data_IF_667966247913
#
_entry.id   IF_667966247913
#
_cell.length_a   1.000
_cell.length_b   1.000
_cell.length_c   1.000
_cell.angle_alpha   90.00
_cell.angle_beta   90.00
_cell.angle_gamma   90.00
#
_symmetry.space_group_name_H-M   'P 1'
#
loop_
_entity.id
_entity.type
_entity.pdbx_description
1 polymer ?
#
# COMPACT_ATOMS: atom_id res chain seq x y z
N UNK A 1 10.02 7.95 -10.64
CA UNK A 1 11.07 9.08 -10.29
C UNK A 1 11.54 9.75 -11.43
N UNK A 2 11.50 8.64 -12.93
CA UNK A 2 11.76 10.07 -13.99
C UNK A 2 12.95 10.74 -13.75
N UNK A 3 13.27 11.96 -13.71
CA UNK A 3 14.25 12.78 -13.99
C UNK A 3 15.35 12.79 -12.49
N UNK A 4 14.44 12.18 -11.78
CA UNK A 4 15.26 12.17 -9.93
C UNK A 4 15.93 10.42 -9.36
N UNK A 5 15.56 9.61 -10.57
CA UNK A 5 16.12 8.42 -10.03
C UNK A 5 17.50 8.09 -11.03
N UNK A 6 18.87 7.84 -10.28
CA UNK A 6 19.96 6.86 -10.91
C UNK A 6 19.43 6.03 -11.93
N UNK A 7 20.20 5.92 -13.26
CA UNK A 7 19.52 4.83 -14.59
C UNK A 7 20.29 4.12 -13.98
N UNK A 8 21.03 3.59 -13.36
CA UNK A 8 22.18 2.24 -13.08
C UNK A 8 21.65 1.51 -11.65
N UNK A 9 21.64 2.33 -10.86
CA UNK A 9 21.02 1.39 -9.46
C UNK A 9 19.35 1.67 -9.03
N UNK A 10 18.75 2.61 -10.16
CA UNK A 10 17.66 2.98 -9.82
C UNK A 10 17.14 3.68 -8.90
N UNK A 11 18.39 4.42 -7.92
CA UNK A 11 18.37 4.93 -6.50
C UNK A 11 17.59 6.33 -6.98
N UNK A 12 17.23 6.69 -5.77
CA UNK A 12 17.02 8.54 -6.04
C UNK A 12 18.39 9.06 -6.05
N UNK A 13 18.33 10.13 -7.08
CA UNK A 13 19.59 10.91 -7.39
C UNK A 13 20.22 11.73 -6.24
N UNK A 14 19.94 11.50 -5.26
CA UNK A 14 20.80 12.24 -3.88
C UNK A 14 22.30 12.25 -4.40
N UNK A 15 23.02 13.60 -3.78
CA UNK A 15 24.66 13.28 -3.88
C UNK A 15 24.51 12.86 -5.60
N UNK A 16 24.64 13.76 -6.48
CA UNK A 16 23.91 12.61 -7.97
C UNK A 16 25.70 13.62 -8.64
N UNK A 17 25.51 13.59 -9.73
CA UNK A 17 27.11 13.73 -10.80
C UNK A 17 26.21 13.82 -11.91
N UNK A 18 26.45 14.79 -12.97
CA UNK A 18 26.34 14.71 -14.29
C UNK A 18 27.38 14.91 -15.01
N UNK A 19 27.60 13.93 -15.72
CA UNK A 19 28.47 13.79 -16.70
C UNK A 19 28.98 14.80 -17.49
N UNK A 20 30.18 15.53 -18.01
CA UNK A 20 30.44 16.58 -19.14
C UNK A 20 31.01 15.83 -19.84
N UNK A 21 30.89 16.31 -21.42
CA UNK A 21 29.49 17.14 -21.97
C UNK A 21 28.29 16.00 -22.38
N UNK A 22 28.10 14.82 -22.31
CA UNK A 22 26.77 14.61 -22.25
C UNK A 22 25.62 14.37 -21.11
N UNK A 23 25.72 15.04 -20.58
CA UNK A 23 24.95 15.61 -19.38
C UNK A 23 23.83 14.22 -18.54
N UNK A 24 24.81 13.28 -18.64
CA UNK A 24 23.91 12.63 -18.34
C UNK A 24 24.33 12.21 -16.87
N UNK A 25 23.00 11.72 -15.69
CA UNK A 25 23.16 11.93 -14.30
C UNK A 25 23.32 10.41 -13.53
N UNK A 26 23.78 10.43 -12.72
CA UNK A 26 24.00 9.15 -11.59
C UNK A 26 24.20 9.37 -10.55
N UNK A 27 23.73 8.75 -9.81
CA UNK A 27 24.26 8.52 -8.21
C UNK A 27 25.68 8.82 -8.16
N UNK A 28 26.68 9.57 -7.11
CA UNK A 28 27.68 9.60 -6.96
C UNK A 28 28.21 7.96 -6.65
N UNK A 29 27.97 6.88 -5.94
CA UNK A 29 28.18 5.78 -5.59
C UNK A 29 28.40 5.40 -7.20
N UNK A 30 27.61 5.35 -7.99
CA UNK A 30 27.40 5.01 -9.02
C UNK A 30 28.72 5.04 -10.25
N UNK A 31 29.13 6.76 -10.21
CA UNK A 31 29.95 7.07 -11.08
C UNK A 31 31.76 7.14 -10.40
N UNK A 32 31.34 7.11 -9.04
CA UNK A 32 33.01 7.18 -8.60
C UNK A 32 34.08 5.95 -9.20
N UNK A 33 33.01 5.08 -10.17
CA UNK A 33 33.78 3.59 -10.36
C UNK A 33 34.31 3.61 -11.59
N UNK A 34 34.09 4.62 -12.48
CA UNK A 34 34.30 4.98 -13.92
C UNK A 34 34.62 6.17 -14.53
N UNK A 35 35.16 6.02 -15.64
CA UNK A 35 36.10 7.20 -16.48
C UNK A 35 35.25 7.40 -17.33
N UNK A 36 34.30 7.11 -17.96
CA UNK A 36 33.42 6.58 -18.72
C UNK A 36 31.88 6.87 -18.74
N UNK A 37 31.66 7.83 -19.69
CA UNK A 37 29.76 7.68 -19.36
C UNK A 37 29.54 6.31 -19.61
N UNK A 38 28.67 5.87 -18.67
CA UNK A 38 28.02 4.39 -18.57
C UNK A 38 26.79 4.18 -19.75
N UNK A 39 25.87 5.11 -20.03
CA UNK A 39 24.77 5.14 -20.82
C UNK A 39 25.51 5.17 -22.35
N UNK A 40 25.86 6.27 -22.22
CA UNK A 40 26.47 6.66 -24.08
C UNK A 40 28.47 6.31 -24.25
N UNK A 41 28.96 5.79 -22.79
CA UNK A 41 30.31 5.42 -23.57
C UNK A 41 31.08 6.90 -23.88
N UNK A 42 31.07 7.99 -23.90
CA UNK A 42 31.70 9.43 -23.94
C UNK A 42 32.95 9.48 -22.83
N UNK A 43 34.01 9.62 -22.77
CA UNK A 43 34.88 10.67 -21.71
C UNK A 43 34.33 11.42 -20.53
N UNK A 44 34.19 10.63 -19.84
CA UNK A 44 34.20 12.01 -18.48
C UNK A 44 34.90 12.94 -18.24
N UNK A 45 34.87 14.26 -19.04
CA UNK A 45 36.01 15.64 -18.88
C UNK A 45 35.82 15.84 -17.48
N UNK A 46 34.65 16.09 -16.89
CA UNK A 46 34.33 16.56 -15.59
C UNK A 46 32.85 16.04 -14.79
N UNK A 47 32.84 16.20 -13.87
CA UNK A 47 31.48 15.03 -12.89
C UNK A 47 31.37 17.01 -12.26
N UNK A 48 29.81 17.26 -12.40
CA UNK A 48 29.16 18.44 -11.77
C UNK A 48 27.96 18.24 -11.08
N UNK A 49 27.68 19.29 -10.25
CA UNK A 49 26.31 18.92 -9.21
C UNK A 49 25.46 19.62 -9.94
N UNK A 50 24.42 19.18 -9.82
CA UNK A 50 23.15 19.85 -10.61
C UNK A 50 22.17 20.53 -9.15
N UNK A 51 22.10 21.75 -9.01
CA UNK A 51 21.68 22.33 -7.75
C UNK A 51 20.17 22.61 -8.02
N UNK A 52 19.64 22.53 -8.55
CA UNK A 52 18.20 22.67 -8.91
C UNK A 52 17.75 21.73 -8.72
N UNK A 53 18.45 20.49 -9.81
CA UNK A 53 17.81 18.93 -9.58
C UNK A 53 18.18 18.54 -8.29
N UNK A 54 19.06 18.68 -7.09
CA UNK A 54 19.55 18.24 -6.02
C UNK A 54 18.14 19.22 -5.02
N UNK A 55 18.06 20.41 -5.41
CA UNK A 55 16.98 20.93 -4.49
C UNK A 55 15.64 20.27 -4.76
N UNK A 56 15.02 20.01 -5.96
CA UNK A 56 13.78 19.12 -6.58
C UNK A 56 14.00 17.91 -5.66
N UNK A 57 14.65 17.36 -5.44
CA UNK A 57 15.26 15.94 -4.85
C UNK A 57 15.11 16.09 -3.26
N UNK A 58 15.80 16.97 -2.74
CA UNK A 58 15.43 17.37 -1.62
C UNK A 58 14.26 17.49 -1.51
N UNK A 59 13.44 18.61 -1.84
CA UNK A 59 11.92 19.05 -1.82
C UNK A 59 11.36 17.72 -1.93
N UNK A 60 11.58 16.75 -2.34
CA UNK A 60 10.76 15.32 -2.69
C UNK A 60 11.19 14.62 -1.66
N UNK A 61 12.21 14.08 -1.31
CA UNK A 61 12.49 13.86 0.25
C UNK A 61 11.68 14.19 1.17
N UNK A 62 11.87 15.68 1.39
CA UNK A 62 11.23 16.66 2.55
C UNK A 62 9.87 16.38 2.44
N UNK A 63 9.13 16.48 1.18
CA UNK A 63 7.72 16.46 1.02
C UNK A 63 7.17 14.72 1.61
N UNK A 64 8.19 13.97 0.99
CA UNK A 64 7.12 12.35 1.21
C UNK A 64 8.11 12.14 2.39
N UNK A 65 8.67 12.70 3.02
CA UNK A 65 9.62 12.21 4.66
C UNK A 65 8.61 13.07 5.67
N UNK A 66 8.03 14.17 5.27
CA UNK A 66 6.99 14.68 5.80
C UNK A 66 5.54 14.48 6.11
N UNK A 67 5.18 13.78 4.82
CA UNK A 67 3.97 13.16 5.44
C UNK A 67 3.68 11.83 6.23
N UNK A 68 4.93 11.43 6.82
CA UNK A 68 5.08 10.84 8.22
C UNK A 68 5.27 11.81 9.63
N UNK A 69 4.86 13.23 9.44
CA UNK A 69 4.91 14.16 11.30
C UNK A 69 3.72 14.76 10.86
N UNK A 70 2.74 14.61 11.83
CA UNK A 70 1.71 15.52 12.04
C UNK A 70 2.95 16.89 12.46
N UNK A 71 2.72 18.31 11.98
CA UNK A 71 2.79 19.39 12.50
C UNK A 71 2.85 19.38 13.72
N UNK A 72 3.82 19.63 14.93
CA UNK A 72 3.44 20.39 16.13
C UNK A 72 3.53 21.97 15.93
N UNK A 73 2.77 23.20 16.66
CA UNK A 73 2.80 24.56 16.14
C UNK A 73 4.03 24.86 16.74
N UNK A 74 5.01 25.69 16.21
CA UNK A 74 5.44 26.79 16.15
C UNK A 74 4.45 28.30 17.39
N UNK A 75 4.52 27.76 18.36
CA UNK A 75 4.52 28.87 18.81
C UNK A 75 5.03 28.36 20.72
N UNK A 76 6.24 28.82 21.26
CA UNK A 76 7.25 29.04 22.32
C UNK A 76 6.67 28.72 23.68
N UNK A 77 7.60 27.80 24.39
CA UNK A 77 7.71 28.01 25.52
C UNK A 77 7.93 26.55 26.13
N UNK A 78 9.22 26.65 26.58
CA UNK A 78 9.40 25.81 27.74
C UNK A 78 8.84 24.45 28.01
N UNK A 79 10.22 23.45 28.07
CA UNK A 79 9.89 21.98 28.82
C UNK A 79 10.87 20.77 27.86
N UNK A 80 12.10 20.83 28.75
CA UNK A 80 12.47 19.34 28.80
C UNK A 80 11.99 17.99 28.06
N UNK A 81 12.33 17.75 26.69
CA UNK A 81 12.17 15.68 27.17
C UNK A 81 13.18 15.25 26.45
N UNK A 82 14.01 15.04 26.86
CA UNK A 82 14.66 13.73 26.61
C UNK A 82 13.46 12.42 25.91
N UNK A 83 13.22 12.89 24.47
CA UNK A 83 13.02 11.38 23.85
C UNK A 83 13.67 10.78 22.93
N UNK A 84 14.27 9.76 23.15
CA UNK A 84 15.18 9.44 22.44
C UNK A 84 13.59 8.23 21.89
N UNK A 85 13.60 8.52 20.41
CA UNK A 85 12.70 7.22 19.51
C UNK A 85 13.48 6.74 18.38
N UNK A 86 14.46 5.84 18.73
CA UNK A 86 15.12 4.64 17.57
C UNK A 86 13.72 4.20 17.00
N UNK A 87 12.95 4.99 16.39
CA UNK A 87 12.28 4.64 14.68
C UNK A 87 13.27 3.85 13.78
N UNK A 88 13.50 2.51 14.19
CA UNK A 88 14.38 1.38 13.50
C UNK A 88 13.09 1.62 11.48
N UNK A 89 14.08 2.23 10.78
CA UNK A 89 14.02 2.08 9.39
C UNK A 89 14.43 0.98 9.03
N UNK A 90 12.65 -0.08 8.57
CA UNK A 90 13.45 -1.21 8.09
C UNK A 90 13.40 -1.22 6.23
N UNK A 91 14.57 -1.75 6.20
CA UNK A 91 15.16 -1.38 4.52
C UNK A 91 13.95 -2.33 3.77
N UNK A 92 13.40 -2.96 4.36
CA UNK A 92 11.93 -3.57 3.53
C UNK A 92 10.88 -2.59 3.15
N UNK A 93 10.27 -1.14 4.07
CA UNK A 93 9.49 -0.41 3.27
C UNK A 93 10.45 0.50 2.17
N UNK A 94 11.32 0.67 2.70
CA UNK A 94 12.22 1.42 1.39
C UNK A 94 11.98 0.78 0.07
N UNK A 95 12.41 -0.54 -0.07
CA UNK A 95 12.01 -1.57 -0.82
C UNK A 95 10.73 -1.75 -1.48
N UNK A 96 9.78 -1.26 -0.83
CA UNK A 96 8.56 -1.88 -1.28
C UNK A 96 7.88 -0.31 -1.69
N UNK A 97 8.03 0.40 -0.68
CA UNK A 97 7.89 2.51 -1.38
C UNK A 97 8.54 2.70 -2.71
N UNK A 98 9.23 1.90 -2.62
CA UNK A 98 10.25 1.92 -4.06
C UNK A 98 9.55 1.05 -5.44
N UNK A 99 9.04 -0.15 -4.83
CA UNK A 99 8.60 -0.75 -5.97
C UNK A 99 7.05 -0.59 -6.42
N UNK A 100 6.12 0.25 -5.51
CA UNK A 100 4.87 0.57 -5.66
C UNK A 100 5.27 2.33 -6.62
N UNK A 101 5.85 2.81 -5.84
CA UNK A 101 6.36 3.92 -7.23
C UNK A 101 7.36 3.51 -8.26
N UNK A 102 8.11 2.54 -8.70
CA UNK A 102 8.35 2.50 -9.74
C UNK A 102 7.39 1.47 -10.59
N UNK A 103 6.25 0.82 -10.40
CA UNK A 103 5.45 0.78 -10.61
C UNK A 103 4.48 2.26 -11.30
N UNK A 104 4.36 2.75 -10.68
CA UNK A 104 3.29 4.40 -10.64
C UNK A 104 4.13 4.80 -12.14
N UNK A 105 5.39 4.84 -12.23
CA UNK A 105 5.90 5.41 -13.05
C UNK A 105 5.99 4.94 -14.42
N UNK A 106 6.16 3.17 -14.55
CA UNK A 106 5.63 2.38 -15.32
C UNK A 106 4.59 2.92 -16.03
N UNK A 107 3.36 2.85 -15.27
CA UNK A 107 1.81 2.79 -15.64
C UNK A 107 1.46 4.32 -16.22
N UNK A 108 2.38 5.36 -15.94
CA UNK A 108 2.48 6.86 -16.46
C UNK A 108 2.79 6.94 -17.53
N UNK A 109 3.67 5.81 -18.50
CA UNK A 109 5.11 5.55 -19.59
C UNK A 109 4.11 4.91 -19.95
N UNK A 110 3.46 3.65 -20.06
CA UNK A 110 2.84 2.69 -20.69
C UNK A 110 1.54 2.38 -20.88
N UNK A 111 0.47 3.86 -20.03
CA UNK A 111 -0.66 3.30 -19.76
C UNK A 111 -0.84 2.54 -18.51
N UNK A 112 -2.25 2.19 -18.05
CA UNK A 112 -2.71 1.85 -16.91
C UNK A 112 -3.23 0.34 -17.75
N UNK A 113 -2.12 -0.94 -17.25
CA UNK A 113 -2.72 -2.25 -17.52
C UNK A 113 -3.35 -2.93 -16.61
N UNK A 114 -4.05 -3.84 -16.51
CA UNK A 114 -4.52 -4.62 -15.73
C UNK A 114 -4.08 -5.29 -14.70
N UNK A 115 -2.80 -5.60 -15.50
CA UNK A 115 -1.51 -6.33 -14.77
C UNK A 115 -0.64 -5.43 -13.86
N UNK A 116 -0.20 -4.02 -13.96
CA UNK A 116 0.36 -3.01 -13.12
C UNK A 116 -0.54 -2.63 -12.08
N UNK A 117 -1.80 -2.55 -12.28
CA UNK A 117 -2.46 -2.22 -10.98
C UNK A 117 -2.66 -2.78 -10.33
N UNK A 118 -2.65 -4.53 -10.90
CA UNK A 118 -2.87 -5.91 -9.73
C UNK A 118 -1.78 -5.48 -9.29
N UNK A 119 -0.51 -5.52 -9.30
CA UNK A 119 1.30 -5.46 -8.68
C UNK A 119 1.25 -4.46 -7.72
N UNK A 120 0.03 -3.07 -8.49
CA UNK A 120 0.70 -1.97 -8.05
C UNK A 120 -0.18 -1.74 -6.00
N UNK A 121 -1.70 -2.81 -6.57
CA UNK A 121 -2.55 -2.83 -5.48
C UNK A 121 -1.70 -3.62 -4.27
N UNK A 122 -1.30 -4.97 -4.95
CA UNK A 122 -0.70 -5.75 -3.65
C UNK A 122 0.71 -5.29 -3.53
N UNK A 123 1.54 -4.24 -3.56
CA UNK A 123 2.60 -3.84 -3.05
C UNK A 123 2.33 -2.80 -2.01
N UNK A 124 1.01 -1.96 -2.39
CA UNK A 124 0.90 -1.22 -1.73
C UNK A 124 -0.69 -1.98 -0.65
N UNK A 125 -0.66 -2.50 -0.70
CA UNK A 125 -1.27 -3.81 0.50
C UNK A 125 -0.23 -4.23 1.71
N UNK A 126 1.08 -4.19 0.82
CA UNK A 126 2.18 -5.49 1.69
C UNK A 126 2.70 -3.77 2.57
N UNK A 127 2.69 -2.65 2.07
CA UNK A 127 3.11 -1.55 2.54
C UNK A 127 2.21 -0.90 3.77
N UNK A 128 1.01 -0.80 3.59
CA UNK A 128 -0.18 -1.16 4.84
C UNK A 128 0.17 -2.15 6.30
N UNK A 129 0.65 -3.28 5.90
CA UNK A 129 1.03 -4.10 6.50
C UNK A 129 1.94 -3.87 7.67
N UNK A 130 2.70 -3.31 6.45
CA UNK A 130 4.08 -3.01 7.44
C UNK A 130 4.16 -1.71 8.32
N UNK A 131 3.30 -0.63 8.23
CA UNK A 131 3.21 0.31 8.48
C UNK A 131 2.24 0.17 9.87
N UNK A 132 1.38 -0.94 9.51
CA UNK A 132 0.19 -1.19 10.72
C UNK A 132 0.87 -2.08 12.00
N UNK A 133 2.51 -2.94 11.43
CA UNK A 133 3.33 -3.55 12.45
C UNK A 133 4.07 -2.65 13.25
N UNK A 134 4.20 -1.64 12.43
CA UNK A 134 4.76 -0.43 13.05
C UNK A 134 4.77 0.21 13.97
N UNK A 135 3.05 0.09 14.12
CA UNK A 135 2.04 0.98 14.79
C UNK A 135 1.63 2.43 14.28
N UNK A 136 1.94 2.69 13.15
CA UNK A 136 1.43 3.45 12.34
C UNK A 136 0.31 3.32 11.36
N UNK A 137 -0.86 3.17 12.23
CA UNK A 137 -2.21 2.76 11.57
C UNK A 137 -3.13 3.98 10.35
N UNK A 138 -2.24 5.45 11.01
CA UNK A 138 -2.67 6.27 9.65
C UNK A 138 -2.27 6.33 8.34
N UNK A 139 -0.63 5.54 8.45
CA UNK A 139 -0.27 5.55 7.12
C UNK A 139 -0.57 3.64 6.54
N UNK A 140 -0.66 3.11 7.64
CA UNK A 140 -1.66 1.74 7.22
C UNK A 140 -3.01 1.99 6.40
N UNK A 141 -3.24 2.84 6.44
CA UNK A 141 -4.95 2.95 5.83
C UNK A 141 -5.05 3.40 4.78
N UNK A 142 -3.89 5.04 4.42
CA UNK A 142 -3.72 5.49 3.29
C UNK A 142 -3.08 4.26 2.20
N UNK A 143 -2.30 3.41 2.32
CA UNK A 143 -1.81 2.44 1.67
C UNK A 143 -2.98 1.35 1.52
N UNK A 144 -3.45 0.63 2.07
CA UNK A 144 -4.55 0.08 1.99
C UNK A 144 -5.93 0.77 1.32
N UNK A 145 -6.19 1.92 1.40
CA UNK A 145 -6.89 2.84 0.72
C UNK A 145 -6.86 2.99 -0.90
N UNK A 146 -5.03 3.21 -0.95
CA UNK A 146 -4.42 3.33 -2.17
C UNK A 146 -4.73 2.06 -2.96
N UNK A 147 -4.55 0.68 -2.39
CA UNK A 147 -4.67 -0.39 -2.92
C UNK A 147 -6.22 -1.08 -3.51
N UNK A 148 -7.21 -0.47 -2.37
CA UNK A 148 -8.38 -0.50 -3.14
C UNK A 148 -8.74 0.37 -4.29
N UNK A 149 -8.41 1.50 -4.17
CA UNK A 149 -8.44 2.30 -5.50
C UNK A 149 -7.99 2.04 -7.02
N UNK A 150 -7.04 1.19 -6.52
CA UNK A 150 -5.80 0.60 -7.84
C UNK A 150 -6.99 -1.00 -8.51
N UNK A 151 -7.06 -1.54 -7.47
CA UNK A 151 -8.03 -2.79 -7.53
C UNK A 151 -9.54 -2.75 -7.73
N UNK A 152 -10.24 -1.75 -7.19
CA UNK A 152 -11.35 -1.78 -7.66
C UNK A 152 -11.81 -1.26 -9.47
N UNK A 153 -10.77 -0.77 -10.11
CA UNK A 153 -10.84 -0.73 -11.72
C UNK A 153 -10.47 -1.55 -12.33
N UNK A 154 -10.25 -2.96 -11.45
CA UNK A 154 -9.78 -4.44 -12.46
C UNK A 154 -10.95 -5.25 -12.38
N UNK A 155 -11.12 -6.05 -13.43
CA UNK A 155 -12.13 -7.40 -13.79
C UNK A 155 -12.49 -7.83 -11.94
N UNK A 156 -13.58 -8.40 -12.02
CA UNK A 156 -14.02 -8.51 -10.82
C UNK A 156 -14.32 -10.41 -10.81
N UNK A 157 -13.90 -10.68 -11.77
CA UNK A 157 -13.81 -12.36 -12.33
C UNK A 157 -12.54 -13.04 -11.87
N UNK A 158 -11.72 -12.40 -11.49
CA UNK A 158 -10.39 -12.48 -11.40
C UNK A 158 -10.49 -12.90 -9.77
N UNK A 159 -9.99 -14.02 -9.42
CA UNK A 159 -9.87 -14.38 -7.73
C UNK A 159 -8.97 -13.59 -6.73
N UNK A 160 -7.64 -13.75 -7.58
CA UNK A 160 -6.63 -12.99 -6.52
C UNK A 160 -6.90 -11.70 -6.73
N UNK A 161 -7.21 -10.88 -7.74
CA UNK A 161 -7.82 -9.46 -7.14
C UNK A 161 -8.91 -9.45 -6.38
N UNK A 162 -10.10 -10.33 -6.42
CA UNK A 162 -10.90 -10.03 -5.60
C UNK A 162 -10.59 -10.67 -4.15
N UNK A 163 -9.99 -11.53 -3.85
CA UNK A 163 -9.13 -11.67 -2.74
C UNK A 163 -9.01 -10.45 -1.89
N UNK A 164 -7.40 -9.98 -2.79
CA UNK A 164 -6.66 -8.93 -2.36
C UNK A 164 -7.52 -7.79 -1.87
N UNK A 165 -8.45 -7.26 -3.17
CA UNK A 165 -9.29 -6.04 -2.52
C UNK A 165 -10.11 -6.27 -1.08
N UNK A 166 -10.75 -7.47 -0.64
CA UNK A 166 -11.50 -7.93 0.04
C UNK A 166 -10.37 -7.97 1.51
N UNK A 167 -8.98 -8.46 1.37
CA UNK A 167 -8.31 -8.27 2.47
C UNK A 167 -7.93 -6.91 2.77
N UNK A 168 -7.59 -5.78 1.82
CA UNK A 168 -7.34 -4.27 1.84
C UNK A 168 -8.26 -3.82 2.63
N UNK A 169 -9.72 -3.87 2.28
CA UNK A 169 -11.01 -3.73 2.74
C UNK A 169 -11.05 -4.04 4.36
N UNK A 170 -10.77 -5.45 4.95
CA UNK A 170 -10.84 -5.73 6.21
C UNK A 170 -9.97 -5.13 6.65
N UNK A 171 -8.90 -5.02 6.25
CA UNK A 171 -7.59 -4.27 7.11
C UNK A 171 -7.87 -2.98 7.57
N UNK A 172 -8.30 -1.90 6.91
CA UNK A 172 -9.05 -0.85 6.58
C UNK A 172 -9.67 -0.97 8.41
N UNK A 173 -10.86 -1.93 7.62
CA UNK A 173 -11.75 -2.08 8.91
C UNK A 173 -11.74 -2.11 10.29
N UNK A 174 -10.47 -3.27 10.38
CA UNK A 174 -10.07 -3.61 11.70
C UNK A 174 -9.52 -2.54 12.05
N UNK A 175 -8.42 -1.33 11.55
CA UNK A 175 -7.71 -0.80 11.99
C UNK A 175 -9.12 0.57 12.74
N UNK A 176 -9.90 0.55 11.72
CA UNK A 176 -11.08 2.12 12.37
C UNK A 176 -11.89 1.28 13.53
N UNK A 177 -12.02 -0.31 13.39
CA UNK A 177 -12.57 -1.17 14.73
C UNK A 177 -11.70 -0.58 16.22
N UNK A 178 -10.23 -0.91 15.89
CA UNK A 178 -9.68 -0.41 16.94
C UNK A 178 -9.37 0.88 17.29
N UNK A 179 -9.84 1.94 16.07
CA UNK A 179 -10.02 3.15 16.90
C UNK A 179 -10.92 3.85 17.36
N UNK A 180 -11.98 2.56 17.46
CA UNK A 180 -13.84 3.18 18.18
C UNK A 180 -14.37 3.81 16.73
N UNK A 181 -14.05 3.41 16.03
CA UNK A 181 -15.33 4.60 14.61
C UNK A 181 -15.62 3.40 13.57
N UNK A 182 -16.69 2.55 14.95
CA UNK A 182 -17.48 1.46 14.24
C UNK A 182 -17.99 1.77 13.07
N UNK A 183 -18.62 2.57 12.69
CA UNK A 183 -19.11 3.09 11.47
C UNK A 183 -18.51 2.60 10.21
N UNK A 184 -17.33 3.89 10.39
CA UNK A 184 -16.37 3.51 9.56
C UNK A 184 -16.15 1.59 9.28
N UNK A 185 -15.50 1.17 10.34
CA UNK A 185 -15.06 -0.12 10.60
C UNK A 185 -16.46 -0.94 9.68
N UNK A 186 -17.73 -0.70 9.88
CA UNK A 186 -18.69 -1.40 9.84
C UNK A 186 -19.10 -1.36 8.08
N UNK A 187 -18.96 -0.10 7.49
CA UNK A 187 -18.61 0.22 6.22
C UNK A 187 -17.76 -0.20 5.12
N UNK A 188 -16.57 -0.85 5.67
CA UNK A 188 -15.41 -1.09 5.05
C UNK A 188 -15.61 -2.72 4.89
N UNK A 189 -16.15 -3.16 6.29
CA UNK A 189 -16.76 -5.04 6.54
C UNK A 189 -17.48 -5.36 5.26
N UNK A 190 -18.96 -4.04 4.92
CA UNK A 190 -19.83 -4.49 3.93
C UNK A 190 -19.22 -4.28 2.82
N UNK A 191 -18.77 -3.36 2.53
CA UNK A 191 -18.05 -3.53 1.19
C UNK A 191 -16.93 -4.65 0.84
N UNK A 192 -16.12 -5.03 1.95
CA UNK A 192 -15.54 -6.31 1.67
C UNK A 192 -16.30 -7.53 1.32
N UNK A 193 -17.50 -7.52 2.05
CA UNK A 193 -18.76 -8.73 1.76
C UNK A 193 -19.54 -8.68 0.39
N UNK A 194 -19.47 -7.65 0.03
CA UNK A 194 -19.91 -7.07 -1.23
C UNK A 194 -19.15 -7.78 -2.18
N UNK A 195 -17.71 -7.51 -2.24
CA UNK A 195 -17.04 -7.76 -3.10
C UNK A 195 -16.85 -9.99 -3.16
N UNK A 196 -16.72 -9.88 -2.29
CA UNK A 196 -16.69 -11.50 -1.78
C UNK A 196 -18.03 -12.37 -2.13
N UNK A 197 -19.43 -11.58 -2.35
CA UNK A 197 -20.56 -12.09 -2.67
C UNK A 197 -20.90 -12.09 -4.33
N UNK A 198 -20.22 -11.18 -4.63
CA UNK A 198 -20.12 -10.65 -6.54
C UNK A 198 -19.41 -11.98 -6.91
N UNK A 199 -18.38 -12.87 -6.13
CA UNK A 199 -17.54 -13.17 -7.06
C UNK A 199 -18.68 -14.75 -6.90
N UNK A 200 -18.96 -15.29 -6.10
CA UNK A 200 -19.80 -16.70 -5.98
C UNK A 200 -20.75 -16.70 -7.02
N UNK A 201 -21.55 -15.24 -7.25
CA UNK A 201 -23.00 -15.60 -8.83
C UNK A 201 -22.42 -15.75 -9.75
N UNK A 202 -20.80 -15.78 -10.07
CA UNK A 202 -19.93 -16.10 -11.37
C UNK A 202 -19.16 -17.26 -11.24
N UNK A 203 -18.49 -17.44 -9.87
CA UNK A 203 -17.67 -18.78 -10.06
C UNK A 203 -18.42 -20.18 -9.20
N UNK A 204 -19.16 -20.86 -9.35
CA UNK A 204 -19.83 -21.95 -8.82
C UNK A 204 -18.60 -22.43 -7.28
N UNK A 205 -18.95 -22.38 -5.75
CA UNK A 205 -18.61 -22.02 -4.62
C UNK A 205 -17.38 -23.08 -4.43
N UNK A 206 -16.43 -22.55 -4.49
CA UNK A 206 -15.09 -23.52 -3.37
C UNK A 206 -15.25 -23.70 -2.37
N UNK A 207 -15.27 -24.50 -1.34
CA UNK A 207 -15.28 -24.34 0.10
C UNK A 207 -14.69 -23.38 0.48
N UNK A 208 -13.82 -22.61 0.06
CA UNK A 208 -12.94 -21.49 0.83
C UNK A 208 -13.47 -20.24 0.77
N UNK A 209 -14.00 -20.23 -0.76
CA UNK A 209 -14.80 -18.65 -0.64
C UNK A 209 -16.03 -18.99 0.14
N UNK A 210 -16.68 -19.55 0.64
CA UNK A 210 -17.61 -19.82 1.66
C UNK A 210 -16.90 -19.42 2.95
N UNK A 211 -15.96 -19.80 3.35
CA UNK A 211 -15.39 -19.38 4.43
C UNK A 211 -14.89 -17.92 5.10
N UNK A 212 -14.67 -17.41 3.70
CA UNK A 212 -14.04 -15.97 3.26
C UNK A 212 -15.45 -15.00 3.88
N UNK A 213 -16.41 -15.51 2.87
CA UNK A 213 -17.99 -14.83 3.11
C UNK A 213 -18.56 -15.15 4.72
N UNK A 214 -18.28 -16.30 5.46
CA UNK A 214 -18.94 -16.15 6.51
C UNK A 214 -17.86 -15.35 7.51
N UNK A 215 -16.36 -15.50 7.70
CA UNK A 215 -15.62 -14.54 8.11
C UNK A 215 -16.23 -12.63 7.97
N UNK A 216 -16.53 -12.92 7.07
CA UNK A 216 -16.68 -11.17 6.67
C UNK A 216 -18.14 -10.82 7.28
N UNK A 217 -19.24 -11.94 7.16
CA UNK A 217 -20.16 -11.27 7.89
C UNK A 217 -20.36 -11.46 9.78
N UNK A 218 -19.79 -12.42 10.25
CA UNK A 218 -19.32 -12.36 11.78
C UNK A 218 -18.61 -10.85 11.68
N UNK A 219 -17.76 -10.43 10.78
CA UNK A 219 -16.98 -9.18 11.60
C UNK A 219 -18.14 -8.26 11.47
N UNK A 220 -18.97 -8.14 9.97
CA UNK A 220 -19.97 -7.06 10.31
C UNK A 220 -21.04 -7.45 11.40
N UNK A 221 -21.52 -8.46 11.39
CA UNK A 221 -22.28 -8.77 12.68
C UNK A 221 -21.24 -8.73 13.72
N UNK A 222 -20.22 -8.76 14.40
CA UNK A 222 -19.87 -8.11 15.67
C UNK A 222 -19.99 -6.86 16.02
N UNK A 223 -19.69 -5.93 14.77
CA UNK A 223 -19.71 -4.48 14.59
C UNK A 223 -20.95 -4.40 14.65
N UNK A 224 -22.55 -4.67 14.40
CA UNK A 224 -23.33 -4.43 14.54
C UNK A 224 -24.06 -4.51 15.97
N UNK A 225 -23.81 -5.74 16.61
CA UNK A 225 -23.97 -5.87 18.16
C UNK A 225 -23.04 -5.32 18.86
N UNK A 226 -21.96 -4.52 18.96
CA UNK A 226 -21.35 -2.83 19.63
C UNK A 226 -21.93 -1.99 19.08
N UNK A 227 -22.24 -1.55 17.84
CA UNK A 227 -23.35 -0.18 17.70
C UNK A 227 -24.94 -0.55 18.52
N UNK A 228 -25.44 -2.08 19.03
CA UNK A 228 -26.33 -2.18 19.45
C UNK A 228 -27.66 -2.33 18.45
N UNK A 229 -27.04 -2.86 17.18
CA UNK A 229 -28.22 -3.62 16.15
C UNK A 229 -28.56 -4.56 15.95
N UNK A 230 -28.77 -5.36 17.26
CA UNK A 230 -29.23 -6.61 17.72
C UNK A 230 -29.35 -7.79 17.00
N UNK A 231 -30.54 -7.25 16.00
CA UNK A 231 -31.27 -7.77 14.79
C UNK A 231 -30.56 -8.03 13.56
N UNK A 232 -30.16 -7.03 13.06
CA UNK A 232 -29.05 -7.12 12.43
C UNK A 232 -27.61 -7.87 12.50
N UNK A 233 -27.03 -7.83 13.84
CA UNK A 233 -26.41 -9.12 14.39
C UNK A 233 -26.46 -10.40 14.04
N UNK A 234 -28.05 -10.48 14.77
CA UNK A 234 -28.62 -12.12 14.87
C UNK A 234 -28.11 -12.76 13.24
N UNK A 235 -29.00 -11.93 12.08
CA UNK A 235 -29.15 -12.00 10.67
C UNK A 235 -27.76 -11.91 10.01
N UNK A 236 -27.22 -11.21 10.22
CA UNK A 236 -25.90 -11.99 10.21
C UNK A 236 -25.04 -12.98 10.51
N UNK A 237 -24.93 -13.28 11.58
CA UNK A 237 -24.50 -14.62 12.36
C UNK A 237 -25.05 -15.61 11.65
N UNK A 238 -26.08 -15.63 11.91
CA UNK A 238 -27.23 -17.00 11.28
C UNK A 238 -26.89 -17.30 9.83
N UNK A 239 -27.00 -15.99 9.22
CA UNK A 239 -26.55 -16.89 7.52
C UNK A 239 -25.33 -17.08 7.77
N UNK A 240 -23.61 -17.00 8.46
CA UNK A 240 -23.06 -17.25 8.60
C UNK A 240 -22.91 -18.52 8.67
N UNK A 241 -23.40 -18.70 9.54
CA UNK A 241 -23.41 -20.75 9.89
C UNK A 241 -24.65 -21.11 8.83
N UNK A 242 -25.47 -20.78 8.57
CA UNK A 242 -26.03 -21.33 7.11
C UNK A 242 -25.32 -21.78 6.03
N UNK A 243 -24.60 -20.97 5.40
CA UNK A 243 -23.25 -21.46 4.54
C UNK A 243 -22.16 -21.92 4.91
N UNK A 244 -21.73 -22.10 6.19
CA UNK A 244 -20.67 -23.08 6.83
C UNK A 244 -21.42 -24.37 6.97
N UNK A 245 -22.60 -24.79 7.31
CA UNK A 245 -23.16 -25.90 7.46
C UNK A 245 -23.45 -26.63 6.00
N UNK A 246 -24.05 -25.94 5.56
CA UNK A 246 -24.07 -26.11 3.59
C UNK A 246 -22.60 -26.75 3.46
N UNK A 247 -21.81 -26.22 3.20
CA UNK A 247 -20.53 -26.65 2.87
C UNK A 247 -19.96 -27.87 3.18
N UNK A 248 -20.17 -27.98 4.83
CA UNK A 248 -19.52 -29.20 5.89
C UNK A 248 -20.11 -30.57 5.44
N UNK A 249 -21.70 -29.80 4.59
CA UNK A 249 -22.62 -31.42 4.51
C UNK A 249 -22.18 -31.79 3.10
N UNK A 250 -21.99 -30.69 2.19
CA UNK A 250 -21.54 -31.00 0.99
C UNK A 250 -19.96 -32.12 1.15
N UNK A 251 -18.98 -31.07 1.87
CA UNK A 251 -17.72 -31.70 2.02
C UNK A 251 -17.81 -33.79 2.52
N UNK A 252 -18.65 -33.49 3.22
CA UNK A 252 -18.77 -34.69 4.11
C UNK A 252 -19.74 -35.68 2.90
N UNK A 253 -20.29 -35.53 2.09
CA UNK A 253 -21.09 -35.95 0.84
C UNK A 253 -20.00 -36.55 -0.12
N UNK A 254 -18.87 -36.42 -0.19
CA UNK A 254 -17.76 -36.25 -1.63
C UNK A 254 -16.92 -37.36 -1.11
#
# INVERSE_FOLDING_TARGET
LGPLSCMICQALLFDFTKCIPCSHLFCQVCTSRFKDCLLCGADIEKLEADTNLQSMVDRFIEGHARMKRPHVDANGGGGEQVVNDDKKVIYEDISLDRGAFLVQQAMRKTGNTSEFCSQLGAVLGMLGDCCRAMGDSASAINYFEESVEFLTKLPTDDLEITHALSVSLNKIGDLKYYDGDLQAARSYYLRSLGVRRDVIKNNSGVASQVIDIAVSLAKVADVDRILGKDDEAIDGFQEAIKLLRVTISEIQRS
#
